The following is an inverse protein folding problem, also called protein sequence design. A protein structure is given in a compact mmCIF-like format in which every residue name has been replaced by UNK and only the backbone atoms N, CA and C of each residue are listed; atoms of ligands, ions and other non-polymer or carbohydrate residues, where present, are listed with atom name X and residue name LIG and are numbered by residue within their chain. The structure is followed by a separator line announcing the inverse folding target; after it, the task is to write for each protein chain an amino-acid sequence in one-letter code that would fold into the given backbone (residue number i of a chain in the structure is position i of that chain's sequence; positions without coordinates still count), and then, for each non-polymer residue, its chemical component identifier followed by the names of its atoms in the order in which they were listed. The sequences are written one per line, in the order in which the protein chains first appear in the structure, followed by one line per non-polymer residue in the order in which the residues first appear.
data_IF_669177062877
#
_entry.id   IF_669177062877
#
_cell.length_a   1.000
_cell.length_b   1.000
_cell.length_c   1.000
_cell.angle_alpha   90.00
_cell.angle_beta   90.00
_cell.angle_gamma   90.00
#
_symmetry.space_group_name_H-M   'P 1'
#
loop_
_entity.id
_entity.type
_entity.pdbx_description
1 polymer ?
#
# COMPACT_ATOMS: atom_id res chain seq x y z
N UNK A 1 31.92 16.97 0.95
CA UNK A 1 31.22 15.50 0.55
C UNK A 1 30.06 15.66 0.76
N UNK A 2 29.23 15.88 -0.49
CA UNK A 2 27.68 15.53 0.07
C UNK A 2 27.44 14.55 0.86
N UNK A 3 27.06 14.41 1.87
CA UNK A 3 26.38 13.40 2.82
C UNK A 3 24.82 12.85 2.27
N UNK A 4 24.90 11.89 1.67
CA UNK A 4 23.84 11.17 1.00
C UNK A 4 23.37 10.59 2.92
N UNK A 5 21.57 11.49 2.73
CA UNK A 5 20.87 10.88 3.70
C UNK A 5 20.59 9.00 3.62
N UNK A 6 20.62 8.84 4.58
CA UNK A 6 20.47 7.27 4.73
C UNK A 6 19.12 6.67 5.23
N UNK A 7 18.48 6.42 4.27
CA UNK A 7 16.88 5.88 4.51
C UNK A 7 17.05 4.44 4.63
N UNK A 8 16.43 4.19 5.68
CA UNK A 8 15.70 2.40 6.45
C UNK A 8 14.18 2.09 5.68
N UNK A 9 14.61 1.32 4.65
CA UNK A 9 13.02 0.79 4.38
C UNK A 9 12.75 -0.70 4.67
N UNK A 10 11.81 -0.39 5.65
CA UNK A 10 11.29 -2.09 6.39
C UNK A 10 10.01 -2.29 5.37
N UNK A 11 9.97 -3.68 5.35
CA UNK A 11 9.25 -4.33 4.32
C UNK A 11 9.55 -4.29 2.80
N UNK A 12 10.99 -3.89 3.10
CA UNK A 12 11.68 -3.46 1.29
C UNK A 12 11.49 -5.15 0.39
N UNK A 13 11.43 -5.87 0.95
CA UNK A 13 10.98 -7.14 0.03
C UNK A 13 9.95 -7.39 -0.64
N UNK A 14 8.75 -6.74 0.07
CA UNK A 14 7.16 -7.12 -0.65
C UNK A 14 7.33 -5.48 -1.39
N UNK A 15 5.39 -5.52 -1.90
CA UNK A 15 5.29 -4.41 -2.96
C UNK A 15 5.86 -3.41 -2.66
N UNK A 16 4.69 -2.36 -1.35
CA UNK A 16 5.39 -1.19 -1.08
C UNK A 16 6.68 -1.24 -0.83
N UNK A 17 7.56 -1.51 0.12
CA UNK A 17 9.03 -1.37 0.16
C UNK A 17 9.77 -1.68 -0.74
N UNK A 18 9.44 -2.61 -1.76
CA UNK A 18 9.92 -2.89 -3.00
C UNK A 18 10.15 -1.54 -3.79
N UNK A 19 8.57 -1.32 -3.60
CA UNK A 19 8.45 0.10 -4.85
C UNK A 19 9.39 0.80 -4.25
N UNK A 20 9.27 1.40 -2.68
CA UNK A 20 10.13 2.89 -1.90
C UNK A 20 11.53 2.82 -2.18
N UNK A 21 11.90 1.16 -1.82
CA UNK A 21 13.46 1.11 -2.25
C UNK A 21 13.99 1.45 -3.52
N UNK A 22 13.33 0.43 -4.93
CA UNK A 22 13.93 1.17 -6.37
C UNK A 22 13.85 2.43 -6.40
N UNK A 23 12.62 3.46 -5.90
CA UNK A 23 12.90 4.74 -6.42
C UNK A 23 13.36 5.62 -5.81
N UNK A 24 13.53 5.10 -4.30
CA UNK A 24 14.67 6.28 -3.70
C UNK A 24 15.99 5.67 -4.52
N UNK A 25 16.58 4.55 -4.64
CA UNK A 25 18.15 4.18 -5.65
C UNK A 25 17.66 4.84 -6.66
N UNK A 26 16.86 5.22 -7.22
CA UNK A 26 16.93 5.62 -8.72
C UNK A 26 17.00 7.14 -8.53
N UNK A 27 16.85 7.16 -7.52
CA UNK A 27 16.99 9.36 -7.11
C UNK A 27 18.21 9.23 -7.44
N UNK A 28 19.58 8.57 -6.89
CA UNK A 28 20.73 9.05 -6.67
C UNK A 28 21.02 9.37 -5.14
N UNK A 29 19.98 10.16 -4.53
CA UNK A 29 19.99 11.14 -3.97
C UNK A 29 19.98 10.71 -2.18
N UNK A 30 19.64 9.31 -2.14
CA UNK A 30 19.82 8.48 -0.71
C UNK A 30 20.39 7.64 -0.90
N UNK A 31 21.40 6.77 0.65
CA UNK A 31 21.74 5.25 0.52
C UNK A 31 20.51 4.57 1.43
N UNK A 32 20.52 3.92 0.54
CA UNK A 32 19.07 2.86 0.79
C UNK A 32 19.82 1.37 1.90
N UNK A 33 18.74 1.59 2.97
CA UNK A 33 18.95 0.05 3.63
C UNK A 33 18.05 -0.49 3.67
N UNK A 34 17.60 -1.46 3.54
CA UNK A 34 16.59 -2.50 3.84
C UNK A 34 16.64 -3.80 4.57
N UNK A 35 15.47 -3.69 5.37
CA UNK A 35 15.68 -4.19 6.36
C UNK A 35 14.76 -6.05 6.09
N UNK A 36 14.64 -6.98 6.22
CA UNK A 36 14.39 -8.37 5.13
C UNK A 36 14.30 -9.52 6.67
N UNK A 37 13.77 -9.99 6.49
CA UNK A 37 13.83 -11.50 7.48
C UNK A 37 14.50 -12.30 6.85
N UNK A 38 14.51 -12.54 5.37
CA UNK A 38 15.01 -13.17 4.17
C UNK A 38 16.24 -12.68 3.41
N UNK A 39 17.41 -12.13 3.79
CA UNK A 39 18.05 -11.52 2.95
C UNK A 39 19.02 -12.29 2.00
N UNK A 40 18.66 -13.53 1.85
CA UNK A 40 19.22 -14.63 0.75
C UNK A 40 18.36 -14.65 -0.07
N UNK A 41 17.30 -14.05 0.02
CA UNK A 41 15.91 -14.23 -1.57
C UNK A 41 16.43 -13.38 -2.52
N UNK A 42 15.65 -13.45 -3.40
CA UNK A 42 16.30 -13.16 -4.79
C UNK A 42 15.68 -12.14 -5.27
N UNK A 43 14.36 -11.52 -4.33
CA UNK A 43 14.13 -9.89 -4.55
C UNK A 43 15.44 -9.01 -3.07
N UNK A 44 15.57 -9.50 -2.63
CA UNK A 44 16.58 -9.11 -1.55
C UNK A 44 18.32 -8.90 -2.44
N UNK A 45 18.25 -9.80 -2.54
CA UNK A 45 19.62 -9.71 -3.90
C UNK A 45 19.32 -8.79 -5.19
N UNK A 46 18.87 -8.75 -5.45
CA UNK A 46 18.19 -7.57 -6.96
C UNK A 46 17.78 -6.30 -6.22
N UNK A 47 17.65 -5.65 -4.95
CA UNK A 47 18.04 -4.63 -3.90
C UNK A 47 19.39 -4.49 -3.92
N UNK A 48 19.69 -5.70 -3.19
CA UNK A 48 21.75 -5.42 -3.38
C UNK A 48 22.60 -4.93 -4.73
N UNK A 49 22.02 -5.63 -5.93
CA UNK A 49 22.74 -5.48 -7.00
C UNK A 49 22.15 -3.90 -7.21
N UNK A 50 21.02 -3.43 -7.03
CA UNK A 50 20.49 -1.94 -7.13
C UNK A 50 21.72 -0.60 -6.34
N UNK A 51 22.03 -1.43 -5.10
CA UNK A 51 23.06 -0.69 -4.60
C UNK A 51 21.93 -0.90 -3.45
N UNK A 52 21.41 -1.40 -2.83
CA UNK A 52 20.66 -1.46 -1.55
C UNK A 52 21.47 -1.63 -0.78
N UNK A 53 21.95 -1.54 0.51
CA UNK A 53 21.97 -2.43 1.59
C UNK A 53 21.29 -3.14 2.29
N UNK A 54 21.41 -4.28 2.46
CA UNK A 54 20.56 -5.16 2.67
C UNK A 54 20.89 -5.79 4.01
N UNK A 55 20.23 -5.81 5.11
CA UNK A 55 20.13 -6.24 6.35
C UNK A 55 19.37 -7.05 6.76
N UNK A 56 19.55 -7.82 7.25
CA UNK A 56 18.81 -9.52 8.63
C UNK A 56 18.04 -8.61 9.60
N UNK A 57 16.94 -8.28 9.66
CA UNK A 57 15.88 -8.08 11.01
C UNK A 57 14.33 -8.77 10.69
N UNK A 58 13.44 -8.19 12.01
CA UNK A 58 12.12 -8.65 12.06
C UNK A 58 11.45 -7.33 13.00
N UNK A 59 10.50 -6.81 12.29
CA UNK A 59 9.61 -6.06 13.32
C UNK A 59 9.01 -6.72 14.48
N UNK A 60 8.94 -7.80 14.84
CA UNK A 60 8.81 -8.45 16.22
C UNK A 60 9.82 -8.25 17.66
N UNK A 61 11.40 -7.97 16.21
CA UNK A 61 12.36 -7.94 17.36
C UNK A 61 13.13 -5.93 17.37
N UNK A 62 12.61 -5.80 18.84
CA UNK A 62 13.19 -4.60 19.20
C UNK A 62 14.82 -4.21 18.92
N UNK A 63 15.71 -5.38 19.18
CA UNK A 63 17.07 -4.76 18.61
C UNK A 63 17.45 -4.85 17.32
N UNK A 64 16.88 -5.96 16.47
CA UNK A 64 17.36 -5.65 15.35
C UNK A 64 16.53 -4.22 14.13
N UNK A 65 15.52 -3.74 15.21
CA UNK A 65 15.40 -2.56 14.45
C UNK A 65 16.49 -1.21 15.13
N UNK A 66 16.95 -1.47 16.19
CA UNK A 66 17.50 -0.64 16.30
C UNK A 66 19.01 -0.54 15.62
N UNK A 67 19.29 -1.43 15.89
CA UNK A 67 20.49 -1.68 14.45
C UNK A 67 20.73 -1.38 13.27
N UNK A 68 19.50 -1.77 12.70
CA UNK A 68 18.72 -1.59 11.17
C UNK A 68 18.64 0.20 11.26
N UNK A 69 18.07 0.67 12.09
CA UNK A 69 18.41 2.70 12.30
C UNK A 69 20.03 2.78 12.32
N UNK A 70 20.38 2.31 12.73
CA UNK A 70 21.91 2.96 13.26
C UNK A 70 22.70 3.70 12.43
N UNK A 71 22.78 5.56 12.23
CA UNK A 71 22.74 6.31 11.09
C UNK A 71 22.15 6.30 10.09
N UNK A 72 20.78 5.95 10.41
CA UNK A 72 19.85 6.26 9.60
C UNK A 72 18.85 7.78 10.04
N UNK A 73 18.81 8.56 9.08
CA UNK A 73 18.40 9.90 8.98
C UNK A 73 16.53 9.54 8.71
N UNK A 74 16.81 9.13 7.70
CA UNK A 74 14.71 8.59 7.26
C UNK A 74 14.78 7.12 7.42
N UNK A 75 13.10 6.81 7.33
CA UNK A 75 12.53 5.34 7.31
C UNK A 75 11.13 5.57 6.57
N UNK A 76 11.16 4.85 5.83
CA UNK A 76 9.86 4.41 5.31
C UNK A 76 9.27 2.76 5.68
N UNK A 77 8.55 2.64 6.48
CA UNK A 77 7.41 1.46 7.14
C UNK A 77 6.43 1.12 7.17
N UNK A 78 5.94 -0.27 6.64
CA UNK A 78 4.81 -0.73 6.56
C UNK A 78 5.08 -2.47 6.99
N UNK A 79 3.94 -2.22 7.74
CA UNK A 79 3.49 -4.02 8.58
C UNK A 79 2.11 -4.48 7.76
N UNK A 80 2.01 -5.93 7.95
CA UNK A 80 1.76 -6.89 7.15
C UNK A 80 0.46 -7.38 7.96
N UNK A 81 -0.74 -7.12 8.07
CA UNK A 81 -2.05 -7.41 8.71
C UNK A 81 -2.17 -9.06 8.48
N UNK A 82 -2.60 -9.33 6.92
CA UNK A 82 -2.77 -10.30 6.41
C UNK A 82 -1.92 -11.50 7.17
N UNK A 83 -0.40 -11.78 7.23
CA UNK A 83 0.55 -12.36 7.86
C UNK A 83 0.56 -12.35 9.29
N UNK A 84 0.04 -10.83 10.09
CA UNK A 84 0.24 -11.30 11.46
C UNK A 84 -0.65 -10.58 12.56
N UNK A 85 -1.79 -10.58 11.39
CA UNK A 85 -2.84 -10.13 12.34
C UNK A 85 -3.34 -9.72 13.86
N UNK A 86 -3.54 -10.12 14.82
CA UNK A 86 -3.35 -9.33 16.27
C UNK A 86 -1.92 -8.85 16.55
N UNK A 87 -1.11 -9.46 15.87
CA UNK A 87 0.14 -9.00 15.78
C UNK A 87 0.72 -7.53 15.56
N UNK A 88 -0.03 -7.31 14.15
CA UNK A 88 0.74 -6.33 13.85
C UNK A 88 0.39 -4.88 14.05
N UNK A 89 -0.33 -4.23 15.41
CA UNK A 89 0.05 -3.13 15.96
C UNK A 89 0.93 -3.60 16.85
N UNK A 90 1.18 -4.40 17.38
CA UNK A 90 2.91 -5.10 18.24
C UNK A 90 3.64 -4.59 17.36
N UNK A 91 4.00 -5.16 16.39
CA UNK A 91 5.17 -4.68 15.17
C UNK A 91 5.31 -3.08 14.92
N UNK A 92 3.88 -2.42 14.86
CA UNK A 92 3.70 -0.91 14.36
C UNK A 92 4.86 -0.38 15.11
N UNK A 93 4.02 -0.73 16.51
CA UNK A 93 4.12 -0.24 18.02
C UNK A 93 5.99 -0.09 18.12
N UNK A 94 6.89 -1.42 18.55
CA UNK A 94 8.33 -1.31 17.77
C UNK A 94 9.09 -0.92 17.20
N UNK A 95 8.27 -0.28 15.66
CA UNK A 95 8.71 0.40 14.88
C UNK A 95 8.88 1.85 14.91
N UNK A 96 7.62 2.05 15.68
CA UNK A 96 7.72 3.35 15.97
C UNK A 96 8.77 4.22 17.45
N UNK A 97 8.86 3.01 18.36
CA UNK A 97 9.46 2.84 19.58
C UNK A 97 10.69 3.12 19.24
N UNK A 98 11.59 2.51 18.55
CA UNK A 98 12.39 2.40 17.67
C UNK A 98 12.76 3.50 16.46
N UNK A 99 12.05 3.80 16.38
CA UNK A 99 12.04 5.30 15.26
C UNK A 99 12.59 6.33 16.28
N UNK A 100 11.99 6.82 17.42
CA UNK A 100 11.63 7.59 18.40
C UNK A 100 13.32 7.71 19.17
N UNK A 101 13.70 6.36 19.52
CA UNK A 101 14.99 6.14 20.37
C UNK A 101 15.91 6.19 19.14
N UNK A 102 16.05 6.31 17.74
CA UNK A 102 16.71 6.36 16.96
C UNK A 102 17.21 7.91 16.48
N UNK A 103 15.96 8.87 16.77
CA UNK A 103 16.27 10.72 16.69
C UNK A 103 15.96 10.40 15.19
N UNK A 104 15.50 9.81 14.65
CA UNK A 104 15.14 10.08 13.28
C UNK A 104 14.71 11.48 12.58
N UNK A 105 14.94 11.65 11.47
CA UNK A 105 14.89 13.32 11.32
C UNK A 105 13.26 13.24 10.74
N UNK A 106 12.99 12.01 10.01
CA UNK A 106 11.85 12.13 9.14
C UNK A 106 11.20 10.82 8.93
N UNK A 107 10.10 10.02 9.53
CA UNK A 107 9.45 8.78 9.21
C UNK A 107 8.46 8.91 7.71
N UNK A 108 7.99 7.83 7.04
CA UNK A 108 7.08 7.91 5.69
C UNK A 108 6.57 6.43 6.37
N UNK A 109 5.58 6.68 7.17
CA UNK A 109 4.97 4.89 7.29
C UNK A 109 3.43 4.62 6.73
N UNK A 110 3.65 4.31 5.87
CA UNK A 110 2.13 3.37 5.35
C UNK A 110 1.30 2.94 6.75
N UNK A 111 -0.05 3.81 6.52
CA UNK A 111 -1.11 3.56 7.39
C UNK A 111 -2.70 3.88 6.99
N UNK A 112 -3.19 3.44 7.41
CA UNK A 112 -5.06 3.47 6.62
C UNK A 112 -5.71 4.26 8.21
N UNK A 113 -6.77 4.55 7.62
CA UNK A 113 -7.81 5.16 7.86
C UNK A 113 -8.38 4.00 9.03
N UNK A 114 -8.44 5.06 10.31
CA UNK A 114 -9.00 4.25 11.84
C UNK A 114 -10.69 4.14 11.22
N UNK A 115 -11.10 3.29 10.42
CA UNK A 115 -12.54 3.06 10.46
C UNK A 115 -13.69 2.80 11.30
N UNK A 116 -13.57 1.91 12.77
CA UNK A 116 -13.97 1.72 13.67
C UNK A 116 -14.27 3.41 14.38
N UNK A 117 -13.29 4.24 14.29
CA UNK A 117 -13.46 5.45 15.01
C UNK A 117 -14.31 6.51 13.84
N UNK A 118 -13.96 6.72 12.71
CA UNK A 118 -14.51 7.27 11.89
C UNK A 118 -15.84 7.02 11.20
N UNK A 119 -16.39 5.94 11.45
CA UNK A 119 -18.05 5.32 11.78
C UNK A 119 -18.40 5.82 13.29
N UNK A 120 -17.84 6.16 14.09
CA UNK A 120 -18.43 6.27 15.56
C UNK A 120 -18.51 5.12 15.80
N UNK A 121 -18.15 3.78 15.56
CA UNK A 121 -18.30 2.69 16.26
C UNK A 121 -19.29 1.35 15.24
N UNK A 122 -19.96 2.09 14.26
CA UNK A 122 -20.49 1.30 13.16
C UNK A 122 -20.07 -0.07 12.45
N UNK A 123 -18.64 0.66 12.08
CA UNK A 123 -18.28 -0.29 11.23
C UNK A 123 -17.03 -0.75 12.10
N UNK A 124 -16.37 -2.11 11.97
CA UNK A 124 -15.03 -2.32 12.27
C UNK A 124 -14.15 -2.75 11.49
N UNK A 125 -13.32 -2.68 11.00
CA UNK A 125 -12.14 -2.98 9.51
C UNK A 125 -10.79 -3.29 10.61
N UNK A 126 -10.82 -4.38 10.36
CA UNK A 126 -9.41 -4.95 11.27
C UNK A 126 -8.36 -4.08 11.28
N UNK A 127 -8.20 -4.73 9.82
CA UNK A 127 -7.01 -4.57 9.03
C UNK A 127 -6.58 -2.90 8.94
N UNK A 128 -8.11 -2.12 8.88
CA UNK A 128 -7.59 -0.79 8.44
C UNK A 128 -7.46 -0.26 9.90
N UNK A 129 -8.17 -0.57 10.99
CA UNK A 129 -8.38 0.11 12.23
C UNK A 129 -6.71 -0.42 13.11
N UNK A 130 -5.96 -1.66 12.67
CA UNK A 130 -4.78 -1.68 13.48
C UNK A 130 -3.94 -0.59 12.62
N UNK A 131 -3.87 -0.28 11.36
CA UNK A 131 -3.16 0.11 10.88
C UNK A 131 -3.19 1.68 11.25
N UNK A 132 -4.54 2.07 11.60
CA UNK A 132 -5.07 3.16 11.83
C UNK A 132 -4.29 3.59 13.56
N UNK A 133 -4.50 2.82 14.37
CA UNK A 133 -4.21 2.71 15.68
C UNK A 133 -2.65 2.54 15.74
N UNK A 134 -2.14 2.33 14.92
CA UNK A 134 -0.12 2.65 14.58
C UNK A 134 -0.16 4.11 14.33
N UNK A 135 -0.58 4.59 13.25
CA UNK A 135 -0.83 6.09 13.39
C UNK A 135 -0.87 7.00 14.44
N UNK A 136 -2.46 6.76 14.82
CA UNK A 136 -2.57 7.26 16.53
C UNK A 136 -1.54 7.27 17.58
N UNK A 137 -0.79 5.79 17.73
CA UNK A 137 0.14 6.16 18.64
C UNK A 137 1.66 6.62 18.28
N UNK A 138 1.87 6.79 16.83
CA UNK A 138 2.91 7.29 16.24
C UNK A 138 2.69 9.13 16.12
N UNK A 139 1.44 9.31 16.04
CA UNK A 139 1.07 10.70 16.30
C UNK A 139 1.15 11.38 18.26
N UNK A 140 0.90 10.41 19.18
CA UNK A 140 0.71 10.56 20.56
C UNK A 140 1.98 10.20 21.00
N UNK A 141 3.04 9.84 20.32
CA UNK A 141 4.55 9.96 21.03
C UNK A 141 5.32 10.63 19.76
N UNK A 142 4.72 11.70 19.45
CA UNK A 142 5.05 12.75 18.73
C UNK A 142 6.56 12.63 17.62
N UNK A 143 6.44 11.30 17.07
CA UNK A 143 7.49 10.96 15.76
C UNK A 143 7.19 12.20 14.62
N UNK A 144 8.36 12.56 14.11
CA UNK A 144 8.06 12.93 12.97
C UNK A 144 7.89 12.50 11.55
N UNK A 145 6.59 12.16 11.38
CA UNK A 145 6.14 11.75 10.51
C UNK A 145 5.14 12.13 9.35
N UNK A 146 5.34 11.27 8.77
CA UNK A 146 4.13 11.56 7.22
C UNK A 146 3.65 10.45 7.18
N UNK A 147 2.22 10.31 6.89
CA UNK A 147 1.38 8.88 7.49
C UNK A 147 0.72 8.55 5.63
N UNK A 148 1.12 7.86 4.60
CA UNK A 148 0.61 7.25 3.25
C UNK A 148 -0.71 6.36 3.75
N UNK A 149 -1.98 6.65 2.93
CA UNK A 149 -3.40 6.06 2.68
C UNK A 149 -3.24 5.33 1.48
N UNK A 150 -2.49 4.37 1.71
CA UNK A 150 -2.20 3.57 0.08
C UNK A 150 -4.15 3.37 -0.67
N UNK A 151 -4.29 3.30 -1.48
CA UNK A 151 -5.83 2.77 -2.38
C UNK A 151 -5.57 1.69 -2.60
N UNK A 152 -6.24 1.09 -3.25
CA UNK A 152 -6.70 -0.36 -3.46
C UNK A 152 -5.66 -0.21 -4.37
N UNK A 153 -5.51 -1.76 -4.73
CA UNK A 153 -4.31 -2.21 -5.34
C UNK A 153 -4.97 -3.01 -6.81
N UNK A 154 -4.22 -2.05 -8.23
CA UNK A 154 -4.04 -2.69 -9.58
C UNK A 154 -4.13 -4.29 -9.24
N UNK A 155 -3.20 -4.61 -8.86
CA UNK A 155 -2.52 -5.78 -8.77
C UNK A 155 -3.37 -6.88 -8.24
N UNK A 156 -4.47 -6.42 -7.18
CA UNK A 156 -5.69 -7.65 -6.84
C UNK A 156 -6.50 -7.83 -8.12
N UNK A 157 -6.99 -7.06 -9.08
CA UNK A 157 -6.83 -7.87 -10.58
C UNK A 157 -6.38 -9.32 -10.97
N UNK A 158 -5.14 -8.76 -10.74
CA UNK A 158 -4.01 -10.45 -11.20
C UNK A 158 -4.37 -11.35 -9.82
N UNK A 159 -4.70 -11.01 -8.94
CA UNK A 159 -4.46 -12.09 -7.59
C UNK A 159 -5.55 -12.31 -6.71
N UNK A 160 -6.07 -11.76 -6.27
CA UNK A 160 -7.16 -11.69 -5.15
C UNK A 160 -8.88 -11.71 -5.59
N UNK A 161 -8.66 -11.19 -6.28
CA UNK A 161 -10.17 -10.40 -7.50
C UNK A 161 -10.15 -10.68 -9.00
N UNK A 162 -9.46 -11.85 -9.35
CA UNK A 162 -8.92 -11.74 -10.81
C UNK A 162 -10.56 -12.18 -11.17
N UNK A 163 -11.23 -11.48 -12.01
CA UNK A 163 -12.44 -11.55 -13.22
C UNK A 163 -12.42 -13.02 -13.70
N UNK A 164 -13.36 -13.63 -13.10
CA UNK A 164 -14.12 -15.58 -13.97
C UNK A 164 -14.56 -15.15 -14.74
N UNK A 165 -14.50 -16.21 -15.96
CA UNK A 165 -15.29 -16.62 -17.36
C UNK A 165 -16.30 -16.99 -16.95
N UNK A 166 -17.89 -16.79 -17.04
CA UNK A 166 -19.13 -16.93 -17.07
C UNK A 166 -19.63 -18.01 -18.58
N UNK A 167 -20.04 -18.78 -18.47
CA UNK A 167 -21.03 -19.84 -19.45
C UNK A 167 -21.01 -18.51 -21.20
N UNK A 168 -21.45 -17.38 -21.23
CA UNK A 168 -21.90 -16.62 -21.75
C UNK A 168 -20.62 -15.84 -22.77
N UNK A 169 -19.13 -16.67 -22.03
CA UNK A 169 -18.00 -15.91 -22.35
C UNK A 169 -17.31 -14.78 -21.70
N UNK A 170 -18.50 -13.70 -20.78
CA UNK A 170 -18.25 -12.92 -20.11
C UNK A 170 -17.28 -13.25 -19.00
N UNK A 171 -16.09 -12.07 -19.34
CA UNK A 171 -15.51 -12.14 -17.64
C UNK A 171 -16.01 -11.07 -16.48
N UNK A 172 -16.19 -11.57 -15.11
CA UNK A 172 -16.71 -10.67 -14.32
C UNK A 172 -15.94 -11.00 -13.16
N UNK A 173 -16.07 -9.85 -12.26
CA UNK A 173 -15.50 -9.45 -10.85
C UNK A 173 -16.58 -8.65 -10.17
N UNK A 174 -16.19 -8.96 -8.76
CA UNK A 174 -17.38 -8.78 -8.13
C UNK A 174 -17.09 -8.30 -6.59
N UNK A 175 -17.58 -7.34 -6.48
CA UNK A 175 -17.48 -6.98 -4.55
C UNK A 175 -18.82 -6.06 -4.55
N UNK A 176 -18.72 -5.61 -2.70
CA UNK A 176 -19.97 -4.88 -2.32
C UNK A 176 -19.46 -3.25 -2.47
N UNK A 177 -18.57 -3.10 -3.57
CA UNK A 177 -18.73 -1.37 -3.70
C UNK A 177 -19.64 -0.68 -4.61
N UNK A 178 -20.74 -1.17 -5.49
CA UNK A 178 -22.12 -0.79 -5.92
C UNK A 178 -21.37 0.01 -6.90
N UNK A 179 -22.09 1.38 -6.94
CA UNK A 179 -22.17 2.22 -7.54
C UNK A 179 -20.99 3.76 -7.05
N UNK A 180 -20.12 3.39 -5.82
CA UNK A 180 -19.46 4.47 -5.51
C UNK A 180 -18.10 4.20 -6.23
N UNK A 181 -17.21 4.97 -6.48
CA UNK A 181 -15.77 4.91 -6.78
C UNK A 181 -14.92 3.88 -6.01
N UNK A 182 -14.11 3.27 -6.80
CA UNK A 182 -13.05 2.77 -6.16
C UNK A 182 -11.84 2.87 -6.18
N UNK A 183 -11.49 4.01 -5.54
CA UNK A 183 -9.55 4.62 -5.75
C UNK A 183 -8.87 3.11 -5.89
N UNK A 184 -8.06 3.57 -6.68
CA UNK A 184 -6.93 2.22 -6.60
C UNK A 184 -5.74 3.29 -7.16
N UNK A 185 -4.51 2.01 -7.06
CA UNK A 185 -3.52 2.47 -7.57
C UNK A 185 -2.06 1.11 -7.73
N UNK A 186 -1.45 1.57 -8.88
CA UNK A 186 -0.48 0.47 -9.13
C UNK A 186 0.81 0.41 -7.66
N UNK A 187 0.58 -0.69 -6.75
CA UNK A 187 1.69 -0.94 -6.16
C UNK A 187 2.94 0.04 -6.00
N UNK A 188 4.09 -0.33 -7.13
CA UNK A 188 4.46 0.01 -7.68
C UNK A 188 4.91 1.41 -8.07
N UNK A 189 3.79 2.87 -7.91
CA UNK A 189 3.92 3.53 -8.06
C UNK A 189 3.88 4.27 -6.98
N UNK A 190 3.62 3.99 -5.26
CA UNK A 190 4.04 4.06 -4.11
C UNK A 190 5.38 4.72 -3.82
N UNK A 191 6.11 3.93 -4.56
CA UNK A 191 7.62 4.63 -4.37
C UNK A 191 7.91 5.98 -5.01
N UNK A 192 7.54 6.52 -5.48
CA UNK A 192 7.46 7.49 -6.63
C UNK A 192 7.03 8.93 -5.47
N UNK A 193 5.72 8.48 -5.37
CA UNK A 193 5.08 10.04 -4.35
C UNK A 193 6.65 9.66 -3.01
N UNK A 194 6.72 8.54 -2.35
CA UNK A 194 7.52 8.25 -0.91
C UNK A 194 8.68 9.14 -1.22
N UNK A 195 9.65 9.27 -2.53
CA UNK A 195 10.52 9.73 -2.84
C UNK A 195 10.54 11.25 -2.94
N UNK A 196 9.15 11.44 -3.78
CA UNK A 196 8.78 12.92 -3.45
C UNK A 196 8.26 13.37 -1.71
N UNK A 197 7.80 12.71 -1.18
CA UNK A 197 7.58 13.05 0.21
C UNK A 197 9.18 13.26 1.09
N UNK A 198 10.48 12.20 1.13
CA UNK A 198 11.49 12.61 1.14
C UNK A 198 12.11 13.64 0.81
N UNK A 199 11.85 14.40 -0.61
CA UNK A 199 12.47 15.55 -0.68
C UNK A 199 12.26 16.75 -0.13
N UNK A 200 10.71 16.80 0.20
CA UNK A 200 10.17 17.65 0.74
C UNK A 200 9.76 17.55 2.15
N UNK A 201 10.63 16.79 3.00
CA UNK A 201 9.81 16.24 4.51
C UNK A 201 9.40 16.98 5.18
N UNK A 202 9.86 18.37 5.34
CA UNK A 202 9.42 19.49 5.88
C UNK A 202 7.96 20.31 5.35
N UNK A 203 7.58 20.12 4.45
CA UNK A 203 6.09 20.03 4.28
C UNK A 203 4.87 19.25 4.24
N UNK A 204 5.85 17.97 4.57
CA UNK A 204 4.69 16.76 4.79
C UNK A 204 4.53 16.15 6.58
N UNK A 205 5.53 16.71 7.00
CA UNK A 205 5.34 16.15 8.58
C UNK A 205 3.66 16.36 9.15
N UNK A 206 3.27 15.34 9.91
CA UNK A 206 2.74 15.30 10.56
C UNK A 206 1.04 15.21 9.61
N UNK A 207 1.36 15.28 8.15
CA UNK A 207 0.19 14.85 6.99
C UNK A 207 -0.05 13.66 6.62
N UNK A 208 -1.39 13.50 6.53
CA UNK A 208 -1.58 12.35 6.17
C UNK A 208 -1.37 12.72 4.60
N UNK A 209 -1.50 11.71 3.49
CA UNK A 209 -1.23 11.84 1.68
C UNK A 209 -1.74 10.54 1.24
N UNK A 210 -2.93 10.56 0.81
CA UNK A 210 -3.56 9.60 0.08
C UNK A 210 -3.00 9.24 -1.06
N UNK A 211 -2.72 7.95 -1.66
CA UNK A 211 -2.23 7.55 -2.58
C UNK A 211 -3.03 6.53 -3.48
N UNK A 212 -3.32 7.33 -5.05
CA UNK A 212 -4.35 7.12 -5.36
C UNK A 212 -3.49 7.25 -7.32
N UNK A 213 -3.93 5.93 -7.95
CA UNK A 213 -3.45 6.24 -9.66
C UNK A 213 -4.73 6.54 -10.28
N UNK A 214 -6.16 6.08 -9.96
CA UNK A 214 -7.25 6.43 -10.14
C UNK A 214 -8.59 6.29 -9.25
N UNK A 215 -9.59 7.04 -9.85
CA UNK A 215 -10.70 6.85 -8.91
C UNK A 215 -12.08 6.78 -9.65
N UNK A 216 -12.01 5.10 -10.09
CA UNK A 216 -13.09 4.72 -11.22
C UNK A 216 -14.05 4.14 -10.46
N UNK A 217 -15.47 4.08 -11.24
CA UNK A 217 -16.12 3.22 -10.72
C UNK A 217 -16.19 1.65 -11.29
N UNK A 218 -16.73 0.42 -10.25
CA UNK A 218 -15.89 -0.64 -10.32
C UNK A 218 -16.69 -1.19 -12.56
N UNK A 219 -17.58 -0.40 -12.71
CA UNK A 219 -18.46 -0.67 -14.32
C UNK A 219 -16.97 -0.04 -15.06
N UNK A 220 -16.34 0.96 -14.85
CA UNK A 220 -15.40 1.57 -15.66
C UNK A 220 -13.90 1.03 -15.74
N UNK A 221 -13.54 0.27 -14.57
CA UNK A 221 -12.34 -0.68 -14.47
C UNK A 221 -12.73 -2.03 -15.66
N UNK A 222 -14.07 -2.34 -16.00
CA UNK A 222 -14.91 -3.43 -16.70
C UNK A 222 -14.41 -2.89 -18.17
N UNK A 223 -14.83 -1.64 -18.41
CA UNK A 223 -15.06 -1.21 -19.80
C UNK A 223 -13.34 -1.04 -20.26
N UNK A 224 -12.22 -0.56 -19.15
CA UNK A 224 -11.25 -0.19 -19.69
C UNK A 224 -10.47 -1.69 -19.48
N UNK A 225 -11.06 -2.93 -18.91
CA UNK A 225 -10.18 -4.07 -18.89
C UNK A 225 -10.75 -5.11 -20.88
N UNK A 226 -12.38 -4.22 -20.74
CA UNK A 226 -12.52 -4.56 -22.12
C UNK A 226 -12.14 -3.93 -23.33
N UNK A 227 -11.75 -2.64 -23.50
CA UNK A 227 -11.01 -1.90 -24.18
C UNK A 227 -9.21 -2.62 -24.62
N UNK A 228 -8.91 -2.93 -23.06
CA UNK A 228 -7.42 -3.13 -23.91
C UNK A 228 -7.88 -4.60 -24.04
N UNK A 229 -8.04 -5.53 -23.44
CA UNK A 229 -8.10 -6.67 -23.69
C UNK A 229 -8.63 -7.82 -24.70
N UNK A 230 -9.48 -6.92 -25.38
CA UNK A 230 -10.41 -7.37 -26.20
C UNK A 230 -11.37 -8.54 -25.91
N UNK A 231 -11.70 -8.45 -25.08
CA UNK A 231 -13.18 -9.25 -24.56
C UNK A 231 -13.63 -8.81 -23.56
N UNK A 232 -15.25 -9.46 -23.32
CA UNK A 232 -15.86 -8.86 -22.67
C UNK A 232 -15.88 -9.03 -20.87
N UNK A 233 -15.72 -7.91 -20.42
CA UNK A 233 -15.68 -7.68 -18.88
C UNK A 233 -17.00 -7.49 -18.41
N UNK A 234 -17.66 -7.54 -17.15
CA UNK A 234 -18.48 -7.00 -16.25
C UNK A 234 -18.05 -6.94 -14.88
N UNK A 235 -18.79 -5.66 -14.26
CA UNK A 235 -18.64 -5.94 -13.01
C UNK A 235 -20.07 -6.18 -12.67
N UNK A 236 -19.84 -7.34 -10.99
CA UNK A 236 -21.43 -7.77 -10.28
C UNK A 236 -21.08 -6.87 -9.04
N UNK A 237 -22.23 -6.43 -8.86
CA UNK A 237 -22.48 -5.93 -7.64
C UNK A 237 -23.12 -7.15 -6.43
N UNK A 238 -22.19 -7.82 -5.23
CA UNK A 238 -22.31 -8.58 -4.52
C UNK A 238 -22.75 -7.77 -3.16
N UNK A 239 -23.99 -8.24 -2.35
CA UNK A 239 -24.13 -7.58 -1.36
C UNK A 239 -23.41 -7.51 -0.07
N UNK A 240 -23.61 -6.97 0.76
CA UNK A 240 -22.74 -7.09 1.84
C UNK A 240 -22.48 -8.50 2.22
N UNK A 241 -23.48 -8.89 3.09
CA UNK A 241 -23.60 -10.32 3.92
C UNK A 241 -23.39 -11.17 2.46
N UNK A 242 -23.44 -11.50 2.06
CA UNK A 242 -23.30 -12.50 0.83
C UNK A 242 -22.10 -12.58 0.19
N UNK A 243 -21.10 -11.44 -0.06
CA UNK A 243 -19.86 -11.54 0.04
C UNK A 243 -18.93 -11.80 1.24
N UNK A 244 -19.47 -11.15 2.55
CA UNK A 244 -18.99 -11.88 3.70
C UNK A 244 -19.40 -13.32 3.99
N UNK A 245 -19.76 -13.93 3.78
CA UNK A 245 -20.50 -15.25 3.53
C UNK A 245 -19.75 -16.45 2.52
N UNK A 246 -18.83 -15.57 1.78
CA UNK A 246 -17.88 -16.18 0.85
C UNK A 246 -16.96 -17.30 1.02
N UNK A 247 -16.83 -17.35 2.76
CA UNK A 247 -15.82 -18.45 3.26
C UNK A 247 -14.89 -18.16 3.04
N UNK A 248 -13.90 -17.29 2.49
CA UNK A 248 -12.19 -17.72 2.52
C UNK A 248 -11.71 -16.53 3.37
N UNK A 249 -11.01 -16.59 3.75
CA UNK A 249 -10.46 -16.32 5.25
C UNK A 249 -10.05 -14.19 4.98
N UNK A 250 -10.45 -13.85 5.80
CA UNK A 250 -10.81 -12.27 5.90
C UNK A 250 -11.80 -11.65 4.71
N UNK A 251 -12.94 -12.53 4.33
CA UNK A 251 -14.46 -12.32 3.38
C UNK A 251 -15.14 -11.20 4.48
N UNK A 252 -15.41 -11.25 5.67
CA UNK A 252 -16.01 -10.22 6.64
C UNK A 252 -15.37 -8.93 6.58
N UNK A 253 -13.74 -8.98 6.84
CA UNK A 253 -13.36 -7.73 7.17
C UNK A 253 -13.27 -7.11 5.58
N UNK A 254 -13.38 -7.59 4.80
CA UNK A 254 -13.21 -6.86 2.99
C UNK A 254 -14.47 -6.40 3.06
N UNK A 255 -15.35 -7.39 3.21
CA UNK A 255 -16.85 -6.84 3.41
C UNK A 255 -17.61 -5.43 4.02
N UNK A 256 -16.52 -5.58 4.91
CA UNK A 256 -16.67 -4.44 6.14
C UNK A 256 -16.00 -2.99 5.17
N UNK A 257 -14.61 -3.55 4.90
CA UNK A 257 -13.94 -2.51 4.14
C UNK A 257 -14.41 -1.34 2.87
N UNK A 258 -15.30 -2.55 2.10
CA UNK A 258 -15.78 -1.61 0.77
C UNK A 258 -17.03 -0.86 1.37
N UNK A 259 -17.98 -1.33 2.35
CA UNK A 259 -19.06 -0.76 2.89
C UNK A 259 -18.20 0.67 3.99
N UNK A 260 -17.06 0.55 4.21
CA UNK A 260 -16.84 2.15 4.59
C UNK A 260 -16.26 2.79 3.69
N UNK A 261 -15.51 2.16 2.64
CA UNK A 261 -15.12 3.20 1.31
C UNK A 261 -16.61 4.13 0.81
N UNK A 262 -17.47 3.03 0.81
CA UNK A 262 -18.92 3.50 -0.11
C UNK A 262 -19.23 4.60 0.90
N UNK A 263 -19.02 4.43 2.58
CA UNK A 263 -20.15 5.30 3.30
C UNK A 263 -19.40 6.83 4.05
N UNK A 264 -18.00 6.63 3.92
CA UNK A 264 -16.89 6.95 4.64
C UNK A 264 -15.89 7.32 3.82
N UNK A 265 -15.73 7.31 2.83
CA UNK A 265 -14.39 7.53 1.65
C UNK A 265 -14.88 7.53 -0.05
N UNK A 266 -16.64 7.85 -0.36
CA UNK A 266 -17.29 7.76 -1.23
C UNK A 266 -16.35 8.25 -2.34
N UNK A 267 -15.25 9.51 -2.66
CA UNK A 267 -14.21 9.93 -3.62
C UNK A 267 -13.12 10.12 -2.90
N UNK A 268 -12.08 9.99 -4.09
CA UNK A 268 -10.77 10.26 -3.69
C UNK A 268 -10.02 11.61 -4.64
N UNK A 269 -11.20 11.98 -5.16
CA UNK A 269 -9.93 12.98 -6.51
C UNK A 269 -9.37 13.73 -5.64
N UNK A 270 -9.21 14.08 -4.49
CA UNK A 270 -8.14 14.95 -4.28
C UNK A 270 -7.07 14.83 -3.87
N UNK A 271 -7.48 13.36 -3.20
CA UNK A 271 -6.23 12.35 -3.61
C UNK A 271 -5.15 12.18 -4.45
N UNK A 272 -6.07 12.05 -5.21
CA UNK A 272 -5.37 11.52 -7.10
C UNK A 272 -4.75 12.84 -7.29
N UNK A 273 -5.72 14.24 -7.16
CA UNK A 273 -4.40 15.38 -7.81
C UNK A 273 -3.23 15.69 -7.26
N UNK A 274 -3.48 15.02 -5.65
CA UNK A 274 -1.84 15.23 -4.90
C UNK A 274 -1.52 14.38 -5.48
N UNK A 275 -2.13 13.13 -5.83
CA UNK A 275 -0.76 11.62 -6.08
C UNK A 275 0.10 12.31 -7.21
N UNK A 276 -0.62 12.74 -8.20
CA UNK A 276 -0.26 13.54 -9.59
C UNK A 276 0.79 14.44 -9.26
N UNK A 277 0.43 15.60 -8.01
CA UNK A 277 1.86 16.45 -8.05
C UNK A 277 2.59 15.99 -7.69
N UNK A 278 2.66 14.77 -6.93
CA UNK A 278 3.98 14.13 -5.92
C UNK A 278 4.97 13.58 -6.56
N UNK A 279 4.10 12.56 -7.53
CA UNK A 279 4.34 12.09 -8.85
C UNK A 279 3.48 11.84 -10.01
N UNK A 280 3.88 13.27 -11.36
CA UNK A 280 3.45 12.93 -12.16
C UNK A 280 3.28 11.55 -13.48
N UNK A 281 4.08 10.65 -12.73
CA UNK A 281 4.62 9.47 -13.81
C UNK A 281 3.63 8.60 -13.30
N UNK A 282 2.62 8.55 -12.42
CA UNK A 282 1.89 7.76 -11.48
C UNK A 282 0.59 7.22 -12.62
N UNK A 283 0.60 5.73 -12.71
CA UNK A 283 -0.12 5.12 -13.84
C UNK A 283 -1.62 5.39 -13.34
N UNK A 284 -2.37 5.61 -14.32
CA UNK A 284 -4.23 5.34 -14.64
C UNK A 284 -3.68 4.08 -14.86
N UNK A 285 -5.43 3.39 -14.65
CA UNK A 285 -5.18 2.02 -14.85
C UNK A 285 -5.34 1.86 -16.37
N UNK A 286 -5.84 1.86 -16.76
CA UNK A 286 -5.52 1.61 -18.27
C UNK A 286 -4.14 2.05 -18.51
N UNK A 287 -3.22 2.74 -18.60
CA UNK A 287 -1.53 2.89 -18.55
C UNK A 287 -0.89 1.55 -18.04
N UNK A 288 -1.50 1.30 -16.54
CA UNK A 288 -0.78 0.11 -16.18
C UNK A 288 -1.35 -1.28 -16.27
N UNK A 289 -2.42 -1.36 -17.22
CA UNK A 289 -2.99 -2.40 -17.59
C UNK A 289 -2.29 -3.07 -19.19
N UNK A 290 -2.26 -1.82 -19.56
CA UNK A 290 -1.37 -2.11 -21.17
C UNK A 290 0.07 -2.73 -20.97
N UNK A 291 0.01 -2.41 -19.73
CA UNK A 291 2.04 -2.69 -19.11
C UNK A 291 1.60 -4.32 -18.82
N UNK A 292 0.55 -4.67 -18.30
CA UNK A 292 0.90 -5.83 -17.64
C UNK A 292 0.21 -7.21 -18.45
N UNK A 293 -1.14 -6.72 -19.55
CA UNK A 293 -1.68 -7.58 -20.17
C UNK A 293 -1.19 -8.98 -20.42
N UNK A 294 0.07 -9.42 -20.39
CA UNK A 294 0.66 -10.80 -20.52
C UNK A 294 0.63 -11.38 -19.02
N UNK A 295 0.43 -10.72 -17.98
CA UNK A 295 -0.02 -11.21 -16.64
C UNK A 295 -1.15 -11.40 -16.07
N UNK A 296 -2.19 -10.51 -16.95
CA UNK A 296 -3.40 -10.28 -16.91
C UNK A 296 -3.98 -11.53 -17.48
N UNK A 297 -3.59 -11.77 -18.44
CA UNK A 297 -4.28 -12.99 -19.41
C UNK A 297 -3.90 -14.51 -18.69
N UNK A 298 -2.14 -14.16 -18.47
CA UNK A 298 -2.10 -15.73 -17.29
C UNK A 298 -3.60 -15.98 -16.17
N UNK A 299 -3.64 -14.72 -15.87
CA UNK A 299 -4.50 -14.99 -14.62
C UNK A 299 -5.99 -14.83 -14.88
N UNK A 300 -6.53 -14.70 -15.93
CA UNK A 300 -7.73 -15.31 -16.27
C UNK A 300 -7.60 -16.60 -16.59
N UNK A 301 -6.46 -17.38 -17.50
CA UNK A 301 -6.99 -18.58 -17.84
C UNK A 301 -6.43 -19.72 -16.48
N UNK A 302 -6.02 -19.15 -15.04
CA UNK A 302 -5.91 -19.81 -13.67
C UNK A 302 -7.44 -20.38 -13.30
#
# INVERSE_FOLDING_TARGET
MSTFLRILVVGATGAQGGSVARHLLRTGSYKVRCLTRRPDSTTAKELAELGAEVVAGDLSNPADLRDALRGCEGAFGVTNYWEHFEREFEHGRNFVDALNASGIQHAVISTLPHAKLLSGGRLAVPHLDTKGRIEEYARGEGLPATYVHVAFYYENFLSHFPPRQQSDGTYVFGFPQGSTPLAAVAAEDLGGVVAAIFAESFWYRDKVVGVVGDDLRCDDYAEVMHRVLGRRFAYRYIAHDAFAALGFPGARDLADMFEFNRQYVPNRRVDLAKSRELYPEIRPFERWLRGHAPAFERALSS
#
